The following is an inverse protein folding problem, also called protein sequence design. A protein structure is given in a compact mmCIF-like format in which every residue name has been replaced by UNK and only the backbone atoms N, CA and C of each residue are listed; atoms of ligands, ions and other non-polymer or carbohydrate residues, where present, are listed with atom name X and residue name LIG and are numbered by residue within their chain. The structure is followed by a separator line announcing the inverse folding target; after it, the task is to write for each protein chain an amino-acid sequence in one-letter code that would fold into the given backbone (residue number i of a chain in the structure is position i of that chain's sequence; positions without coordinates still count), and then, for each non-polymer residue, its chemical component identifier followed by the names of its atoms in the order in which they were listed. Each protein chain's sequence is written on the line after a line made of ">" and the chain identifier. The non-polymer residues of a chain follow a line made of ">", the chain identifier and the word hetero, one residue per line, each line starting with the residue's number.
data_IF_395864627024
#
_entry.id   IF_395864627024
#
_cell.length_a   1.000
_cell.length_b   1.000
_cell.length_c   1.000
_cell.angle_alpha   90.00
_cell.angle_beta   90.00
_cell.angle_gamma   90.00
#
_symmetry.space_group_name_H-M   'P 1'
#
loop_
_entity.id
_entity.type
_entity.pdbx_description
1 polymer ?
#
# COMPACT_ATOMS: atom_id res chain seq x y z
N UNK A 1 -20.60 -0.77 -27.18
CA UNK A 1 -19.78 -0.29 -26.47
C UNK A 1 -19.02 0.53 -26.48
N UNK A 2 -19.48 1.85 -26.10
CA UNK A 2 -18.62 3.28 -26.68
C UNK A 2 -18.60 3.84 -25.18
N UNK A 3 -17.46 4.77 -25.80
CA UNK A 3 -17.32 6.09 -24.57
C UNK A 3 -17.68 7.51 -25.11
N UNK A 4 -18.76 7.74 -24.33
CA UNK A 4 -19.42 8.80 -24.99
C UNK A 4 -19.34 9.93 -23.74
N UNK A 5 -19.58 11.27 -24.10
CA UNK A 5 -19.59 12.63 -23.50
C UNK A 5 -20.68 12.64 -21.73
N UNK A 6 -21.35 11.88 -22.18
CA UNK A 6 -22.22 11.76 -20.94
C UNK A 6 -21.79 10.60 -19.95
N UNK A 7 -20.74 9.97 -20.43
CA UNK A 7 -20.33 8.87 -19.02
C UNK A 7 -19.01 9.71 -18.35
N UNK A 8 -18.44 10.88 -18.30
CA UNK A 8 -17.28 11.80 -18.56
C UNK A 8 -17.92 12.67 -17.18
N UNK A 9 -17.55 12.55 -15.68
CA UNK A 9 -18.25 13.33 -14.73
C UNK A 9 -17.03 13.84 -14.22
N UNK A 10 -17.12 15.66 -14.45
CA UNK A 10 -15.99 16.34 -13.96
C UNK A 10 -15.54 16.76 -12.80
N UNK A 11 -14.43 16.80 -12.37
CA UNK A 11 -14.21 17.10 -10.98
C UNK A 11 -14.23 18.62 -10.87
N UNK A 12 -14.72 18.87 -9.66
CA UNK A 12 -14.91 20.32 -9.25
C UNK A 12 -13.41 20.91 -9.04
N UNK A 13 -13.56 22.17 -8.50
CA UNK A 13 -12.49 22.67 -7.93
C UNK A 13 -11.43 22.43 -6.67
N UNK A 14 -12.77 22.49 -5.87
CA UNK A 14 -12.96 22.16 -4.49
C UNK A 14 -12.59 20.53 -3.88
N UNK A 15 -12.84 19.96 -5.12
CA UNK A 15 -12.07 18.30 -5.16
C UNK A 15 -10.92 18.02 -4.73
N UNK A 16 -10.13 19.04 -5.57
CA UNK A 16 -8.54 19.11 -6.30
C UNK A 16 -7.78 19.23 -4.85
N UNK A 17 -6.60 18.54 -4.70
CA UNK A 17 -5.59 18.93 -3.65
C UNK A 17 -4.54 20.38 -4.60
N UNK A 18 -4.43 21.13 -3.77
CA UNK A 18 -3.69 22.14 -4.08
C UNK A 18 -2.21 21.48 -4.22
N UNK A 19 -1.21 22.19 -5.22
CA UNK A 19 0.08 21.69 -4.98
C UNK A 19 1.16 22.21 -3.53
N UNK A 20 0.50 23.00 -3.50
CA UNK A 20 1.01 23.75 -2.12
C UNK A 20 0.29 23.55 -0.72
N UNK A 21 -0.05 22.46 -1.00
CA UNK A 21 -0.87 22.02 0.34
C UNK A 21 -0.23 21.74 1.40
N UNK A 22 -0.40 22.16 2.33
CA UNK A 22 -0.11 22.47 4.48
C UNK A 22 0.29 20.84 4.07
N UNK A 23 0.15 19.73 4.19
CA UNK A 23 0.50 18.11 4.22
C UNK A 23 1.74 17.40 3.51
N UNK A 24 2.13 18.32 1.92
CA UNK A 24 2.89 18.14 1.47
C UNK A 24 2.48 16.60 0.56
N UNK A 25 1.42 16.11 0.14
CA UNK A 25 1.12 15.56 -0.47
C UNK A 25 1.36 15.74 -2.30
N UNK A 26 1.82 15.08 -3.11
CA UNK A 26 1.86 14.79 -4.59
C UNK A 26 1.34 13.97 -4.66
N UNK A 27 0.15 14.12 -5.15
CA UNK A 27 -0.94 13.23 -5.79
C UNK A 27 -1.41 14.03 -7.16
N UNK A 28 -1.60 12.53 -8.37
CA UNK A 28 -1.75 13.00 -9.84
C UNK A 28 -3.63 13.02 -9.95
N UNK A 29 -4.28 14.46 -9.62
CA UNK A 29 -5.48 14.13 -9.55
C UNK A 29 -6.05 14.17 -10.92
N UNK A 30 -7.03 13.01 -11.42
CA UNK A 30 -7.46 13.16 -12.59
C UNK A 30 -8.26 13.99 -12.93
N UNK A 31 -8.51 14.45 -14.12
CA UNK A 31 -9.68 15.42 -14.77
C UNK A 31 -10.86 14.94 -14.52
N UNK A 32 -11.45 14.07 -14.43
CA UNK A 32 -12.78 13.45 -13.52
C UNK A 32 -12.77 13.06 -12.77
N UNK A 33 -13.76 12.86 -11.60
CA UNK A 33 -14.29 12.38 -10.85
C UNK A 33 -14.57 11.31 -11.31
N UNK A 34 -15.29 10.55 -12.16
CA UNK A 34 -15.83 9.42 -12.45
C UNK A 34 -15.62 9.37 -14.21
N UNK A 35 -15.03 8.55 -14.25
CA UNK A 35 -14.92 8.12 -16.06
C UNK A 35 -15.56 7.15 -16.10
N UNK A 36 -16.78 6.60 -16.75
CA UNK A 36 -17.90 5.74 -17.10
C UNK A 36 -17.41 5.21 -18.20
N UNK A 37 -17.18 5.17 -19.59
CA UNK A 37 -16.92 5.04 -20.36
C UNK A 37 -16.68 3.27 -20.63
N UNK A 38 -17.70 2.71 -21.53
CA UNK A 38 -17.42 1.35 -21.66
C UNK A 38 -16.39 0.80 -21.74
N UNK A 39 -15.69 1.57 -22.99
CA UNK A 39 -14.17 0.90 -23.56
C UNK A 39 -13.66 1.33 -22.78
N UNK A 40 -13.20 2.26 -22.19
CA UNK A 40 -12.55 2.93 -21.45
C UNK A 40 -12.35 1.97 -20.23
N UNK A 41 -13.04 1.61 -19.34
CA UNK A 41 -13.17 0.48 -18.62
C UNK A 41 -12.98 -0.53 -18.45
N UNK A 42 -13.24 -1.16 -19.97
CA UNK A 42 -12.99 -2.77 -20.35
C UNK A 42 -11.18 -2.39 -20.66
N UNK A 43 -10.70 -1.68 -20.67
CA UNK A 43 -8.99 -1.26 -21.36
C UNK A 43 -8.42 -1.31 -20.18
N UNK A 44 -8.78 -1.27 -18.86
CA UNK A 44 -7.77 -1.33 -17.60
C UNK A 44 -7.14 -2.72 -17.52
N UNK A 45 -5.73 -2.54 -17.93
CA UNK A 45 -4.92 -3.55 -18.22
C UNK A 45 -4.29 -4.16 -17.04
N UNK A 46 -4.14 -3.70 -15.67
CA UNK A 46 -3.89 -4.44 -14.13
C UNK A 46 -4.89 -4.28 -13.67
N UNK A 47 -5.52 -4.79 -12.56
CA UNK A 47 -6.78 -4.72 -11.95
C UNK A 47 -7.51 -4.30 -11.90
N UNK A 48 -8.51 -3.97 -11.70
CA UNK A 48 -10.22 -3.43 -11.61
C UNK A 48 -10.41 -1.98 -11.91
N UNK A 49 -9.45 -1.35 -11.44
CA UNK A 49 -9.69 0.10 -11.01
C UNK A 49 -9.15 1.08 -12.11
N UNK A 50 -9.96 2.01 -12.46
CA UNK A 50 -9.57 3.07 -13.43
C UNK A 50 -8.70 4.50 -12.52
N UNK A 51 -8.65 5.06 -13.42
CA UNK A 51 -6.93 6.36 -12.84
C UNK A 51 -8.01 7.13 -11.67
N UNK A 52 -9.32 7.51 -12.26
CA UNK A 52 -10.03 7.74 -11.25
C UNK A 52 -10.58 7.39 -9.89
N UNK A 53 -10.90 5.83 -9.86
CA UNK A 53 -11.25 4.96 -9.30
C UNK A 53 -9.73 4.77 -8.10
N UNK A 54 -8.90 4.53 -8.17
CA UNK A 54 -7.51 4.57 -8.45
C UNK A 54 -7.20 5.58 -7.40
N UNK A 55 -7.38 7.04 -7.12
CA UNK A 55 -7.35 7.91 -7.12
C UNK A 55 -8.45 8.18 -5.87
N UNK A 56 -9.52 7.87 -5.80
CA UNK A 56 -10.55 7.71 -4.85
C UNK A 56 -10.18 6.54 -3.88
N UNK A 57 -9.97 5.53 -4.12
CA UNK A 57 -9.47 4.27 -3.34
C UNK A 57 -8.02 5.09 -2.42
N UNK A 58 -6.80 5.32 -2.96
CA UNK A 58 -5.35 5.92 -2.56
C UNK A 58 -5.85 6.94 -1.24
N UNK A 59 -7.21 7.93 -1.76
CA UNK A 59 -7.61 9.05 -0.92
C UNK A 59 -7.60 8.75 0.63
N UNK A 60 -7.77 7.34 0.95
CA UNK A 60 -7.64 6.98 2.15
C UNK A 60 -6.33 7.29 3.13
N UNK A 61 -5.41 7.02 2.48
CA UNK A 61 -4.29 7.58 3.20
C UNK A 61 -3.90 8.83 2.94
N UNK A 62 -4.58 10.05 2.41
CA UNK A 62 -4.89 11.55 2.65
C UNK A 62 -5.80 11.81 3.78
N UNK A 63 -7.39 11.33 3.99
CA UNK A 63 -7.90 11.21 5.44
C UNK A 63 -7.18 11.15 6.03
N UNK A 64 -6.22 9.46 6.32
CA UNK A 64 -5.91 9.37 7.61
C UNK A 64 -4.58 10.57 8.07
N UNK A 65 -4.33 10.92 7.15
CA UNK A 65 -3.09 11.87 7.37
C UNK A 65 -3.74 13.12 8.12
N UNK A 66 -4.63 13.81 7.47
CA UNK A 66 -5.49 15.05 7.98
C UNK A 66 -6.02 14.75 9.34
N UNK A 67 -6.53 13.55 9.59
CA UNK A 67 -7.53 12.88 10.42
C UNK A 67 -6.64 13.52 11.49
N UNK A 68 -5.90 12.39 11.75
CA UNK A 68 -4.77 12.43 12.55
C UNK A 68 -3.42 13.07 13.12
N UNK A 69 -3.34 14.08 12.07
CA UNK A 69 -2.83 15.10 12.51
C UNK A 69 -3.34 16.43 13.59
N UNK A 70 -4.82 15.90 13.44
CA UNK A 70 -5.72 16.95 14.06
C UNK A 70 -5.72 16.27 15.69
N UNK A 71 -5.30 15.33 15.88
CA UNK A 71 -5.63 14.80 17.29
C UNK A 71 -4.46 15.13 18.11
N UNK A 72 -4.63 15.61 19.71
CA UNK A 72 -3.40 15.52 20.64
C UNK A 72 -2.88 14.74 20.90
N UNK A 73 -2.11 14.26 19.85
CA UNK A 73 -0.95 12.83 20.21
C UNK A 73 0.34 13.30 21.37
N UNK A 74 0.72 12.62 22.56
CA UNK A 74 1.77 12.95 23.30
C UNK A 74 2.91 13.08 22.25
N UNK A 75 4.26 13.29 23.02
CA UNK A 75 4.91 13.16 21.90
C UNK A 75 5.63 11.81 21.53
N UNK A 76 5.48 10.94 22.31
CA UNK A 76 5.57 9.68 22.15
C UNK A 76 5.33 8.77 21.06
N UNK A 77 4.06 9.35 20.94
CA UNK A 77 3.24 9.53 19.80
C UNK A 77 3.41 9.98 18.57
N UNK A 78 3.73 11.40 18.63
CA UNK A 78 3.69 12.22 17.33
C UNK A 78 3.94 11.75 15.87
N UNK A 79 4.82 10.42 15.65
CA UNK A 79 5.05 9.74 14.23
C UNK A 79 3.89 8.74 14.00
N UNK A 80 2.84 9.22 14.73
CA UNK A 80 1.08 7.99 14.43
C UNK A 80 1.01 8.52 13.20
N UNK A 81 0.26 9.70 13.13
CA UNK A 81 -0.20 10.28 11.71
C UNK A 81 0.87 9.34 10.00
N UNK A 82 2.06 9.68 10.94
CA UNK A 82 3.37 9.36 9.66
C UNK A 82 3.45 8.15 9.31
N UNK A 83 3.65 7.14 10.77
CA UNK A 83 3.69 5.88 10.34
C UNK A 83 2.02 5.34 9.67
N UNK A 84 0.73 5.76 10.16
CA UNK A 84 -0.48 5.19 9.39
C UNK A 84 -0.21 5.64 8.08
N UNK A 85 -0.45 7.04 7.93
CA UNK A 85 -0.18 7.94 6.39
C UNK A 85 0.92 7.73 5.60
N UNK A 86 2.15 6.60 5.78
CA UNK A 86 2.83 6.42 4.81
C UNK A 86 3.55 4.84 4.51
N UNK A 87 2.61 4.10 5.10
CA UNK A 87 2.54 2.89 4.54
C UNK A 87 2.31 2.12 3.69
N UNK A 88 2.39 3.26 2.23
CA UNK A 88 1.80 3.02 0.94
C UNK A 88 3.59 3.69 0.31
N UNK A 89 4.16 4.32 0.75
CA UNK A 89 5.05 5.01 0.70
C UNK A 89 6.02 3.54 -0.20
N UNK A 90 6.75 3.78 -1.21
CA UNK A 90 7.64 2.84 -1.76
C UNK A 90 9.04 3.15 -1.79
N UNK A 91 10.46 2.77 -1.54
CA UNK A 91 11.45 2.94 -0.98
C UNK A 91 12.04 3.89 -2.13
N UNK A 92 12.16 3.95 -3.48
CA UNK A 92 12.21 4.45 -4.12
C UNK A 92 11.11 5.75 -4.70
N UNK A 93 10.09 5.91 -3.75
CA UNK A 93 9.64 7.17 -3.92
C UNK A 93 8.39 7.21 -4.78
N UNK A 94 8.29 6.21 -5.48
CA UNK A 94 6.58 5.84 -6.24
C UNK A 94 5.52 5.94 -5.68
N UNK A 95 5.71 5.39 -4.27
CA UNK A 95 4.34 5.47 -3.51
C UNK A 95 3.65 6.68 -3.53
N UNK A 96 2.81 6.64 -2.34
CA UNK A 96 1.87 7.53 -2.31
C UNK A 96 1.45 7.67 -0.71
N UNK A 97 0.99 9.16 -0.55
CA UNK A 97 0.08 10.22 -0.92
C UNK A 97 1.61 11.81 -0.89
N UNK A 98 2.32 11.64 -0.50
CA UNK A 98 3.79 12.06 -0.46
C UNK A 98 4.98 11.77 -0.91
N UNK A 99 5.13 10.64 -1.81
CA UNK A 99 5.87 10.24 -2.60
C UNK A 99 7.51 10.53 -2.02
N UNK A 100 7.61 9.64 -0.20
CA UNK A 100 8.23 9.77 0.29
C UNK A 100 9.57 8.66 -0.23
N UNK A 101 11.04 9.09 -0.18
CA UNK A 101 11.80 8.27 -0.39
C UNK A 101 12.27 7.35 0.89
N UNK A 102 12.87 6.59 0.79
CA UNK A 102 13.21 5.59 2.03
C UNK A 102 13.56 6.03 3.60
N UNK A 103 14.35 7.31 3.11
CA UNK A 103 15.14 8.36 4.09
C UNK A 103 14.76 9.22 4.60
N UNK A 104 13.29 9.26 4.34
CA UNK A 104 12.30 10.56 5.20
C UNK A 104 11.36 9.48 5.67
N UNK A 105 11.21 8.62 5.42
CA UNK A 105 10.10 7.41 5.98
C UNK A 105 10.66 6.84 7.49
N UNK A 106 9.73 6.83 8.51
CA UNK A 106 10.23 6.23 10.15
C UNK A 106 10.43 4.86 9.75
N UNK A 107 11.55 4.08 10.26
CA UNK A 107 11.35 2.51 10.28
C UNK A 107 10.34 2.09 10.70
N UNK A 108 9.36 2.11 11.82
CA UNK A 108 8.00 1.76 12.06
C UNK A 108 7.17 1.97 11.32
N UNK A 109 7.08 2.84 9.92
CA UNK A 109 6.36 3.18 8.56
C UNK A 109 6.43 2.06 7.82
N UNK A 110 8.00 1.53 7.48
CA UNK A 110 8.76 0.59 6.94
C UNK A 110 8.61 -0.53 7.27
N UNK A 111 8.33 -1.06 8.87
CA UNK A 111 8.09 -1.77 9.08
C UNK A 111 6.90 -2.44 8.95
N UNK A 112 5.81 -1.35 8.58
CA UNK A 112 4.34 -1.54 9.08
C UNK A 112 3.84 -2.21 7.58
N UNK A 113 4.55 -1.78 6.71
CA UNK A 113 4.30 -1.62 5.14
C UNK A 113 4.70 -3.12 4.78
N UNK A 114 5.56 -3.90 5.42
CA UNK A 114 6.19 -5.64 5.14
C UNK A 114 5.12 -6.06 6.18
N UNK A 115 4.60 -5.74 6.95
CA UNK A 115 3.27 -6.37 8.29
C UNK A 115 2.00 -6.64 7.13
N UNK A 116 1.48 -5.47 6.47
CA UNK A 116 0.61 -5.31 5.57
C UNK A 116 0.57 -6.08 5.01
N UNK A 117 1.34 -5.75 4.07
CA UNK A 117 1.44 -6.78 2.67
C UNK A 117 1.78 -8.62 2.96
N UNK A 118 2.20 -8.70 3.85
CA UNK A 118 2.37 -9.88 4.51
C UNK A 118 1.12 -10.67 5.55
N UNK A 119 0.27 -9.92 5.96
CA UNK A 119 -1.29 -10.05 6.31
C UNK A 119 -2.00 -10.31 5.11
N UNK A 120 -1.45 -8.90 4.35
CA UNK A 120 -2.58 -9.13 3.20
C UNK A 120 -2.51 -10.19 1.85
N UNK A 121 -1.27 -10.86 1.59
CA UNK A 121 -1.06 -12.11 1.16
C UNK A 121 -1.35 -13.20 1.72
N UNK A 122 -1.14 -13.98 3.48
CA UNK A 122 -2.15 -14.96 4.31
C UNK A 122 -3.03 -14.87 4.62
N UNK A 123 -3.72 -13.85 4.78
CA UNK A 123 -5.13 -13.84 4.91
C UNK A 123 -5.83 -15.22 4.30
N UNK A 124 -7.22 -15.51 5.28
CA UNK A 124 -7.89 -16.58 4.70
C UNK A 124 -9.09 -16.13 4.56
N UNK A 125 -9.58 -15.11 5.21
CA UNK A 125 -10.96 -14.51 5.25
C UNK A 125 -11.29 -13.82 4.12
N UNK A 126 -10.50 -13.57 2.66
CA UNK A 126 -11.02 -12.65 1.66
C UNK A 126 -11.41 -13.61 0.73
N UNK A 127 -12.98 -13.83 0.75
CA UNK A 127 -13.81 -14.29 -0.13
C UNK A 127 -13.27 -14.54 -1.51
N UNK A 128 -12.61 -13.16 -2.61
CA UNK A 128 -12.32 -13.56 -3.66
C UNK A 128 -10.43 -13.98 -4.38
N UNK A 129 -9.84 -14.32 -3.00
CA UNK A 129 -8.39 -14.98 -2.92
C UNK A 129 -8.67 -15.97 -2.08
N UNK A 130 -7.51 -16.90 -2.38
CA UNK A 130 -7.22 -17.80 -1.27
C UNK A 130 -5.74 -17.74 -0.55
N UNK A 131 -5.58 -17.97 0.41
CA UNK A 131 -4.47 -17.47 1.31
C UNK A 131 -3.29 -18.41 0.30
N UNK A 132 -2.03 -17.28 0.07
CA UNK A 132 -0.89 -17.92 -0.20
C UNK A 132 -0.52 -18.74 1.11
N UNK A 133 0.43 -19.47 0.58
CA UNK A 133 1.31 -20.29 1.39
C UNK A 133 2.57 -19.35 1.93
N UNK A 134 3.16 -20.06 3.06
CA UNK A 134 4.33 -19.08 3.16
C UNK A 134 5.42 -18.88 2.41
N UNK A 135 5.53 -19.46 1.82
CA UNK A 135 7.03 -19.86 0.47
C UNK A 135 7.09 -18.27 -0.37
N UNK A 136 5.13 -18.88 -0.90
CA UNK A 136 4.37 -18.12 -1.96
C UNK A 136 4.72 -16.50 -1.66
N UNK A 137 4.15 -16.30 -0.08
CA UNK A 137 3.97 -14.86 0.48
C UNK A 137 5.38 -14.06 0.28
N UNK A 138 6.51 -14.88 1.07
CA UNK A 138 7.86 -14.53 0.96
C UNK A 138 8.57 -14.51 -0.28
N UNK A 139 8.08 -15.32 -1.75
CA UNK A 139 8.50 -14.85 -2.42
C UNK A 139 8.06 -14.04 -3.70
N UNK A 140 6.85 -13.51 -2.79
CA UNK A 140 6.37 -12.02 -3.81
C UNK A 140 7.36 -10.95 -2.63
N UNK A 141 7.47 -11.54 -1.80
CA UNK A 141 7.83 -10.00 -0.84
C UNK A 141 9.57 -9.86 -0.86
N UNK A 142 10.08 -10.65 -1.52
CA UNK A 142 11.45 -10.85 -1.82
C UNK A 142 11.41 -10.14 -3.68
N UNK A 143 10.48 -9.86 -4.38
CA UNK A 143 10.38 -9.74 -5.15
C UNK A 143 10.40 -7.66 -5.21
N UNK A 144 8.91 -7.78 -4.23
CA UNK A 144 8.96 -6.27 -4.26
C UNK A 144 10.36 -5.90 -3.30
N UNK A 145 11.22 -6.55 -2.51
CA UNK A 145 12.60 -5.91 -2.14
C UNK A 145 13.32 -5.59 -3.51
N UNK A 146 13.79 -6.45 -4.11
CA UNK A 146 14.35 -6.10 -5.49
C UNK A 146 13.79 -5.01 -6.08
N UNK A 147 12.77 -4.84 -6.44
CA UNK A 147 11.79 -3.54 -7.33
C UNK A 147 11.59 -2.31 -5.90
N UNK A 148 12.85 -2.34 -4.94
CA UNK A 148 12.68 -1.51 -3.99
C UNK A 148 10.98 -0.95 -3.62
N UNK A 149 10.10 -1.41 -3.74
CA UNK A 149 8.96 -1.56 -2.89
C UNK A 149 8.68 -1.45 -1.24
N UNK A 150 9.61 -2.26 -0.98
CA UNK A 150 9.82 -2.58 0.56
C UNK A 150 11.31 -2.11 1.00
N UNK A 151 11.39 -2.14 2.16
CA UNK A 151 12.94 -1.90 3.11
C UNK A 151 13.78 -3.23 2.87
N UNK A 152 14.60 -3.29 2.15
CA UNK A 152 15.61 -4.76 1.86
C UNK A 152 15.88 -5.19 3.93
N UNK A 153 16.50 -4.02 4.50
CA UNK A 153 17.61 -4.63 5.49
C UNK A 153 15.88 -5.03 6.76
N UNK A 154 15.20 -4.31 6.57
CA UNK A 154 13.89 -5.16 7.54
C UNK A 154 12.97 -6.57 6.54
N UNK A 155 13.25 -6.29 6.00
CA UNK A 155 13.18 -7.63 5.27
C UNK A 155 13.60 -8.80 5.70
N UNK A 156 15.06 -8.93 5.61
CA UNK A 156 16.36 -9.32 6.56
C UNK A 156 15.87 -9.84 7.46
N UNK A 157 15.52 -8.63 8.00
CA UNK A 157 15.63 -9.12 10.00
C UNK A 157 13.99 -9.43 10.02
N UNK A 158 12.59 -9.86 9.02
CA UNK A 158 11.67 -10.36 9.21
C UNK A 158 11.74 -11.66 8.98
N UNK A 159 12.83 -12.00 8.31
CA UNK A 159 13.19 -13.48 7.93
C UNK A 159 13.98 -13.69 9.60
N UNK A 160 15.09 -12.99 9.64
CA UNK A 160 16.15 -13.87 10.76
C UNK A 160 15.48 -13.36 12.10
N UNK A 161 14.65 -13.01 12.29
CA UNK A 161 14.23 -13.04 13.68
C UNK A 161 12.95 -14.09 13.55
N UNK A 162 12.37 -14.63 12.34
CA UNK A 162 10.97 -16.01 12.47
C UNK A 162 10.16 -14.98 12.60
N UNK A 163 9.96 -14.19 13.15
CA UNK A 163 8.74 -13.24 13.42
C UNK A 163 7.46 -13.69 12.24
N UNK A 164 7.33 -14.00 11.06
CA UNK A 164 6.60 -14.44 9.96
C UNK A 164 6.04 -15.59 10.40
N UNK A 165 7.34 -16.54 11.14
CA UNK A 165 6.86 -17.99 11.50
C UNK A 165 6.16 -17.52 12.87
N UNK A 166 6.56 -17.14 13.44
CA UNK A 166 5.74 -16.94 14.83
C UNK A 166 4.37 -16.26 14.52
N UNK A 167 4.10 -15.42 13.88
CA UNK A 167 2.90 -14.87 13.17
C UNK A 167 1.83 -16.10 12.73
N UNK A 168 2.62 -16.73 11.65
CA UNK A 168 2.19 -17.89 11.14
C UNK A 168 1.59 -18.85 11.79
N UNK A 169 2.07 -19.39 12.99
CA UNK A 169 2.18 -20.59 13.64
C UNK A 169 0.77 -20.05 14.81
N UNK A 170 0.32 -18.77 14.88
CA UNK A 170 -0.68 -18.42 16.14
C UNK A 170 -2.04 -18.05 14.93
N UNK A 171 -1.88 -17.41 13.47
CA UNK A 171 -3.24 -17.07 13.24
C UNK A 171 -3.31 -17.98 12.05
N UNK A 172 -2.31 -18.68 11.40
CA UNK A 172 -2.79 -19.19 9.52
C UNK A 172 -2.88 -20.62 9.86
N UNK A 173 -3.28 -21.23 8.76
CA UNK A 173 -3.73 -22.67 9.07
C UNK A 173 -2.68 -23.32 8.75
N UNK A 174 -2.74 -24.73 9.41
CA UNK A 174 -1.82 -25.36 8.87
C UNK A 174 -1.31 -26.03 7.56
N UNK A 175 -2.28 -25.80 6.27
CA UNK A 175 -1.91 -25.94 5.43
C UNK A 175 -1.45 -24.46 4.52
N UNK A 176 -1.03 -23.81 5.04
CA UNK A 176 -0.38 -21.73 4.51
C UNK A 176 1.31 -22.52 5.14
N UNK A 177 1.32 -23.45 6.07
CA UNK A 177 2.45 -23.43 6.37
C UNK A 177 3.79 -24.38 6.21
N UNK A 178 3.96 -23.96 4.63
CA UNK A 178 4.86 -24.81 4.30
C UNK A 178 6.46 -24.42 4.46
N UNK A 179 7.00 -25.60 3.97
CA UNK A 179 8.83 -25.51 4.39
C UNK A 179 9.15 -24.77 3.54
N UNK A 180 10.33 -23.93 4.43
CA UNK A 180 11.03 -22.68 3.39
C UNK A 180 12.38 -22.83 4.00
N UNK A 181 13.50 -22.36 3.03
CA UNK A 181 14.49 -22.05 3.24
C UNK A 181 14.95 -20.99 3.17
N UNK A 182 15.13 -19.84 4.51
CA UNK A 182 15.19 -18.32 4.14
C UNK A 182 16.35 -18.03 3.61
N UNK A 183 17.58 -18.74 3.65
CA UNK A 183 18.37 -18.20 2.74
C UNK A 183 18.10 -18.33 1.51
N UNK A 184 17.43 -18.76 0.53
CA UNK A 184 16.65 -18.01 -0.77
C UNK A 184 16.18 -17.00 -0.53
N UNK A 185 15.97 -16.41 0.22
CA UNK A 185 15.57 -15.09 0.29
C UNK A 185 16.11 -13.86 0.72
N UNK A 186 17.51 -14.44 1.41
CA UNK A 186 18.27 -13.12 1.99
C UNK A 186 19.03 -12.82 0.80
N UNK A 187 19.92 -11.45 1.17
CA UNK A 187 20.55 -11.11 0.27
C UNK A 187 21.99 -10.81 0.26
#
# INVERSE_FOLDING_TARGET
>A
LADKAEHLIPRHEVDKIPEDNLWGFKVDTPEYKYNRGELYNLSVKKGTLSEEERYMINGHMIQTIIMLNNLPFPKSLRNVPLIAGSHHETMDGKGYPKRLVMTEQPETARMMMIADIFEALTASDRPYKKAKTLSESLRILSFMRNDKHIDPDLFDLFLTTGVYLEYAKKYLSSEQIDEINIEDFLS
#
